data_IF_223325371359
#
_entry.id   IF_223325371359
#
_cell.length_a   1.000
_cell.length_b   1.000
_cell.length_c   1.000
_cell.angle_alpha   90.00
_cell.angle_beta   90.00
_cell.angle_gamma   90.00
#
_symmetry.space_group_name_H-M   'P 1'
#
loop_
_entity.id
_entity.type
_entity.pdbx_description
1 polymer ?
#
# COMPACT_ATOMS: atom_id res chain seq x y z
N UNK A 1 -3.05 16.60 10.02
CA UNK A 1 -3.79 15.36 10.96
C UNK A 1 -3.17 14.64 11.32
N UNK A 2 -2.71 14.09 12.59
CA UNK A 2 -1.93 12.95 13.19
C UNK A 2 -2.26 11.73 13.04
N UNK A 3 -1.86 10.94 12.03
CA UNK A 3 -1.46 9.28 12.46
C UNK A 3 -1.95 8.72 13.86
N UNK A 4 -2.98 8.16 13.95
CA UNK A 4 -3.22 7.68 15.42
C UNK A 4 -4.00 6.34 15.17
N UNK A 5 -4.01 5.35 16.06
CA UNK A 5 -4.55 4.22 15.51
C UNK A 5 -5.96 3.96 15.02
N UNK A 6 -6.91 4.81 15.48
CA UNK A 6 -8.08 4.93 14.92
C UNK A 6 -7.78 5.20 13.13
N UNK A 7 -6.94 6.28 12.71
CA UNK A 7 -7.10 6.56 11.10
C UNK A 7 -6.10 5.35 10.65
N UNK A 8 -5.32 4.49 11.53
CA UNK A 8 -4.26 3.95 10.63
C UNK A 8 -5.57 2.56 10.18
N UNK A 9 -6.25 2.02 11.51
CA UNK A 9 -7.19 1.26 11.03
C UNK A 9 -8.21 1.27 10.06
N UNK A 10 -8.48 2.56 10.06
CA UNK A 10 -9.52 3.17 8.59
C UNK A 10 -8.64 3.01 7.54
N UNK A 11 -7.67 3.46 7.22
CA UNK A 11 -7.18 3.28 6.38
C UNK A 11 -6.62 1.98 5.43
N UNK A 12 -6.65 1.46 7.05
CA UNK A 12 -6.24 -0.02 6.54
C UNK A 12 -7.62 -0.75 6.08
N UNK A 13 -8.33 -0.47 6.55
CA UNK A 13 -9.81 -1.52 6.08
C UNK A 13 -10.12 -0.68 4.41
N UNK A 14 -10.45 0.77 4.03
CA UNK A 14 -10.52 1.06 3.13
C UNK A 14 -9.71 0.68 1.90
N UNK A 15 -8.17 1.20 2.46
CA UNK A 15 -6.92 0.62 1.49
C UNK A 15 -7.55 -1.25 0.75
N UNK A 16 -7.90 -1.88 2.04
CA UNK A 16 -8.09 -3.42 1.52
C UNK A 16 -9.26 -3.37 1.11
N UNK A 17 -10.11 -2.36 0.99
CA UNK A 17 -11.30 -2.98 0.29
C UNK A 17 -11.34 -2.65 -1.02
N UNK A 18 -10.58 -1.46 -1.48
CA UNK A 18 -10.19 -0.89 -2.84
C UNK A 18 -9.30 -2.48 -3.29
N UNK A 19 -8.36 -2.75 -2.56
CA UNK A 19 -7.62 -3.97 -3.33
C UNK A 19 -8.56 -5.05 -3.41
N UNK A 20 -9.42 -5.55 -2.57
CA UNK A 20 -10.20 -6.69 -2.74
C UNK A 20 -11.57 -6.52 -4.37
N UNK A 21 -11.42 -4.73 -3.96
CA UNK A 21 -12.34 -4.64 -5.27
C UNK A 21 -11.75 -4.58 -6.37
N UNK A 22 -10.11 -4.03 -6.33
CA UNK A 22 -9.73 -3.62 -8.16
C UNK A 22 -9.22 -5.58 -8.11
N UNK A 23 -8.99 -6.25 -7.32
CA UNK A 23 -8.39 -7.45 -7.77
C UNK A 23 -9.49 -8.26 -8.68
N UNK A 24 -10.79 -8.11 -7.78
CA UNK A 24 -12.00 -8.58 -8.06
C UNK A 24 -12.35 -8.16 -10.01
N UNK A 25 -12.08 -7.08 -10.07
CA UNK A 25 -12.30 -6.07 -11.08
C UNK A 25 -11.36 -6.41 -12.22
N UNK A 26 -10.13 -6.62 -11.81
CA UNK A 26 -9.18 -7.21 -13.04
C UNK A 26 -8.99 -8.57 -13.16
N UNK A 27 -9.81 -9.37 -12.55
CA UNK A 27 -9.98 -10.93 -12.54
C UNK A 27 -10.95 -11.13 -13.03
N UNK A 28 -12.57 -10.32 -13.78
CA UNK A 28 -13.41 -10.34 -14.04
C UNK A 28 -13.47 -9.26 -15.70
N UNK A 29 -13.52 -8.14 -15.06
CA UNK A 29 -14.22 -7.07 -15.75
C UNK A 29 -12.94 -6.31 -16.64
N UNK A 30 -11.41 -6.59 -16.22
CA UNK A 30 -10.54 -6.87 -17.27
C UNK A 30 -9.78 -7.71 -17.84
N UNK A 31 -10.28 -9.25 -17.80
CA UNK A 31 -10.14 -10.03 -18.27
C UNK A 31 -10.21 -9.81 -19.94
N UNK A 32 -9.29 -10.36 -20.66
CA UNK A 32 -8.80 -10.43 -21.77
C UNK A 32 -8.79 -8.64 -22.44
N UNK A 33 -9.21 -7.32 -22.02
CA UNK A 33 -8.32 -6.43 -22.31
C UNK A 33 -7.50 -5.89 -22.09
N UNK A 34 -6.74 -6.68 -20.96
CA UNK A 34 -4.92 -5.82 -21.03
C UNK A 34 -4.28 -6.96 -21.75
N UNK A 35 -3.20 -6.65 -22.39
CA UNK A 35 -2.13 -7.63 -22.89
C UNK A 35 -1.45 -8.15 -21.22
N UNK A 36 -0.59 -9.21 -21.52
CA UNK A 36 0.01 -10.07 -20.41
C UNK A 36 0.75 -9.61 -19.83
N UNK A 37 1.76 -8.10 -20.00
CA UNK A 37 2.51 -7.53 -19.74
C UNK A 37 1.77 -6.61 -18.40
N UNK A 38 0.87 -5.86 -18.65
CA UNK A 38 -0.30 -5.10 -18.18
C UNK A 38 -1.60 -5.92 -17.22
N UNK A 39 -1.39 -7.00 -17.46
CA UNK A 39 -2.18 -7.55 -16.80
C UNK A 39 -1.08 -8.00 -15.48
N UNK A 40 -0.41 -8.40 -15.92
CA UNK A 40 0.92 -8.68 -14.19
C UNK A 40 1.32 -7.50 -13.95
N UNK A 41 1.08 -6.28 -14.42
CA UNK A 41 1.68 -4.85 -13.90
C UNK A 41 -0.07 -4.68 -12.91
N UNK A 42 -1.23 -4.69 -13.68
CA UNK A 42 -2.34 -5.31 -12.47
C UNK A 42 -1.98 -5.85 -11.64
N UNK A 43 -1.80 -6.84 -11.69
CA UNK A 43 -1.69 -8.42 -10.22
C UNK A 43 -0.61 -7.33 -9.09
N UNK A 44 0.58 -7.17 -9.86
CA UNK A 44 1.77 -6.40 -9.12
C UNK A 44 0.75 -5.51 -8.27
N UNK A 45 0.08 -4.67 -8.81
CA UNK A 45 -0.57 -3.44 -7.95
C UNK A 45 -1.71 -3.76 -6.66
N UNK A 46 -2.14 -4.93 -7.04
CA UNK A 46 -3.12 -5.58 -6.00
C UNK A 46 -2.74 -6.53 -4.89
N UNK A 47 -1.03 -6.73 -5.46
CA UNK A 47 -0.45 -7.71 -4.25
C UNK A 47 0.10 -6.75 -3.77
N UNK A 48 0.68 -6.20 -3.53
CA UNK A 48 1.77 -4.95 -2.69
C UNK A 48 0.41 -4.22 -1.99
N UNK A 49 -0.51 -3.46 -2.59
CA UNK A 49 -1.54 -2.52 -2.23
C UNK A 49 -2.35 -3.57 -1.11
N UNK A 50 -2.52 -4.69 -1.35
CA UNK A 50 -3.23 -5.51 -0.34
C UNK A 50 -2.22 -6.07 0.46
N UNK A 51 -0.81 -6.08 0.70
CA UNK A 51 -0.17 -6.42 1.60
C UNK A 51 -0.05 -5.29 2.38
N UNK A 52 0.63 -4.04 2.06
CA UNK A 52 0.54 -3.16 2.43
C UNK A 52 -0.33 -2.61 3.56
N UNK A 53 -1.73 -2.89 3.11
CA UNK A 53 -3.08 -2.42 3.87
C UNK A 53 -2.96 -3.21 5.03
N UNK A 54 -2.79 -4.62 4.89
CA UNK A 54 -2.72 -5.44 5.97
C UNK A 54 -1.43 -5.23 6.95
N UNK A 55 -0.57 -4.18 6.48
CA UNK A 55 0.30 -3.75 7.42
C UNK A 55 0.24 -2.53 8.03
N UNK A 56 -0.90 -2.10 7.41
CA UNK A 56 -1.53 -0.87 8.23
C UNK A 56 -2.61 -1.33 9.46
N UNK A 57 -3.01 -2.67 9.05
CA UNK A 57 -3.83 -3.06 10.32
C UNK A 57 -2.89 -3.58 11.01
N UNK A 58 -1.45 -3.89 11.05
CA UNK A 58 -1.36 -4.61 12.31
C UNK A 58 -0.25 -3.66 13.25
N UNK A 59 -0.07 -2.41 12.10
CA UNK A 59 0.87 -1.20 12.52
C UNK A 59 -0.73 -0.35 13.91
N UNK A 60 -1.80 -0.20 12.95
CA UNK A 60 -2.64 0.33 14.12
C UNK A 60 -3.05 -0.77 14.60
N UNK A 61 -2.91 -1.65 15.52
CA UNK A 61 -3.51 -2.36 16.15
C UNK A 61 -2.29 -2.14 17.56
N UNK A 62 -0.39 -2.09 16.76
CA UNK A 62 0.22 -2.06 17.48
C UNK A 62 0.35 -0.93 18.41
N UNK A 63 -0.27 0.57 17.40
CA UNK A 63 -0.46 1.58 17.88
C UNK A 63 -1.36 1.57 19.52
N UNK A 64 -2.12 0.96 19.15
CA UNK A 64 -3.31 0.84 20.32
C UNK A 64 -2.72 0.22 21.91
N UNK A 65 -1.54 -0.52 21.21
CA UNK A 65 -0.69 -1.58 22.57
C UNK A 65 0.59 -0.07 22.85
N UNK A 66 1.21 0.42 22.13
CA UNK A 66 2.37 0.98 22.12
C UNK A 66 1.96 2.69 21.49
N UNK A 67 0.98 3.35 22.31
CA UNK A 67 0.38 4.53 21.25
C UNK A 67 1.58 5.51 21.63
N UNK A 68 3.02 5.65 22.50
CA UNK A 68 3.63 6.72 22.35
C UNK A 68 4.97 6.42 21.41
N UNK A 69 4.51 5.18 21.10
CA UNK A 69 5.72 4.87 20.13
C UNK A 69 5.33 5.90 18.34
N UNK A 70 6.18 6.64 18.54
CA UNK A 70 5.78 7.88 16.87
C UNK A 70 6.46 6.82 15.99
N UNK A 71 7.26 6.09 16.14
CA UNK A 71 7.94 5.39 14.48
C UNK A 71 6.57 4.55 14.07
N UNK A 72 5.82 4.01 15.16
CA UNK A 72 4.65 3.69 14.48
C UNK A 72 3.78 4.70 13.41
N UNK A 73 3.30 5.38 14.30
CA UNK A 73 2.93 6.86 13.20
C UNK A 73 3.52 6.99 11.52
N UNK A 74 5.66 7.33 11.86
CA UNK A 74 5.69 7.25 10.67
C UNK A 74 5.56 6.02 9.62
N UNK A 75 5.90 4.70 10.42
CA UNK A 75 5.66 3.75 9.45
C UNK A 75 4.39 3.54 8.93
N UNK A 76 3.22 4.00 9.18
CA UNK A 76 1.63 4.23 8.78
C UNK A 76 1.84 4.89 7.70
N UNK A 77 2.53 6.47 7.61
CA UNK A 77 2.02 7.04 6.61
C UNK A 77 3.16 6.36 5.67
N UNK A 78 4.29 6.22 5.93
CA UNK A 78 5.09 5.47 5.50
C UNK A 78 4.43 4.30 4.00
N UNK A 79 4.01 3.46 4.61
CA UNK A 79 2.49 2.37 4.28
C UNK A 79 1.61 3.16 3.40
N UNK A 80 1.31 4.22 3.62
CA UNK A 80 0.18 4.70 3.13
C UNK A 80 0.76 5.68 1.75
N UNK A 81 1.84 5.88 1.78
CA UNK A 81 2.35 7.00 0.88
C UNK A 81 2.73 5.85 -0.16
N UNK A 82 3.24 4.94 0.38
CA UNK A 82 3.58 3.80 -0.61
C UNK A 82 2.76 3.11 -1.15
N UNK A 83 1.42 2.75 -0.92
CA UNK A 83 0.40 2.06 -1.41
C UNK A 83 0.07 3.21 -2.67
N UNK A 84 -0.53 4.93 -2.62
CA UNK A 84 -0.64 5.49 -3.64
C UNK A 84 0.08 5.77 -4.78
N UNK A 85 1.55 5.99 -4.35
CA UNK A 85 2.23 5.86 -4.91
C UNK A 85 3.06 4.56 -5.88
N UNK A 86 3.05 3.87 -5.49
CA UNK A 86 3.59 2.02 -5.74
C UNK A 86 2.28 1.79 -6.39
N UNK A 87 1.24 1.45 -5.72
CA UNK A 87 0.04 0.91 -6.40
C UNK A 87 -0.30 1.64 -7.31
N UNK A 88 -1.08 2.96 -6.82
CA UNK A 88 -1.65 3.54 -7.98
C UNK A 88 -1.15 3.75 -9.14
N UNK A 89 0.56 4.48 -8.98
CA UNK A 89 1.01 4.46 -10.07
C UNK A 89 0.96 3.07 -11.70
N UNK A 90 1.02 1.89 -10.86
CA UNK A 90 0.75 0.74 -11.38
C UNK A 90 -0.60 0.71 -12.54
N UNK A 91 -1.43 0.94 -11.54
CA UNK A 91 -2.77 0.52 -11.60
C UNK A 91 -3.12 1.69 -13.34
N UNK A 92 -2.47 3.11 -13.14
CA UNK A 92 -2.38 3.72 -13.63
C UNK A 92 -2.18 3.29 -15.13
N UNK A 93 -0.45 2.91 -14.87
CA UNK A 93 0.20 2.65 -16.07
C UNK A 93 -0.75 1.41 -16.53
N UNK A 94 -1.09 0.23 -15.98
CA UNK A 94 -2.24 -0.75 -16.51
C UNK A 94 -3.37 -0.03 -18.04
N UNK A 95 -3.90 0.84 -16.92
CA UNK A 95 -5.41 1.32 -17.60
C UNK A 95 -4.99 2.37 -18.88
N UNK A 96 -3.03 2.68 -18.81
CA UNK A 96 -3.51 4.17 -19.67
C UNK A 96 -2.43 3.79 -20.69
N UNK A 97 -1.64 2.29 -20.27
CA UNK A 97 -0.17 2.20 -21.47
C UNK A 97 0.65 3.56 -21.32
N UNK A 98 0.73 3.94 -20.14
CA UNK A 98 1.82 5.29 -20.04
C UNK A 98 2.83 4.53 -19.27
N UNK A 99 3.48 4.27 -20.15
CA UNK A 99 4.71 3.56 -19.16
C UNK A 99 5.56 4.65 -18.10
N UNK A 100 5.74 5.86 -18.69
CA UNK A 100 6.38 7.18 -17.98
C UNK A 100 5.46 7.08 -16.86
N UNK A 101 4.18 6.67 -16.61
CA UNK A 101 3.61 6.88 -15.35
C UNK A 101 4.55 5.57 -14.07
N UNK A 102 5.23 4.81 -14.54
CA UNK A 102 5.94 4.08 -14.07
C UNK A 102 7.11 4.46 -13.20
N UNK A 103 7.75 5.38 -13.31
CA UNK A 103 8.59 6.37 -12.59
C UNK A 103 8.40 6.91 -11.50
N UNK A 104 7.24 6.90 -10.75
CA UNK A 104 6.98 7.46 -9.65
C UNK A 104 6.96 5.86 -9.03
N UNK A 105 6.28 4.81 -9.39
CA UNK A 105 6.36 3.47 -8.61
C UNK A 105 7.76 3.17 -7.71
N UNK A 106 8.87 3.44 -8.12
CA UNK A 106 9.96 3.44 -7.25
C UNK A 106 9.75 4.66 -5.96
N UNK A 107 9.77 5.40 -5.83
CA UNK A 107 9.19 6.51 -4.63
C UNK A 107 8.46 5.95 -3.77
N UNK A 108 7.33 4.77 -4.16
CA UNK A 108 6.40 4.45 -3.31
C UNK A 108 7.05 3.16 -3.03
N UNK A 109 8.08 2.21 -3.87
CA UNK A 109 8.46 1.33 -3.28
C UNK A 109 9.89 1.70 -2.45
N UNK A 110 10.15 2.87 -2.10
CA UNK A 110 11.12 3.26 -1.23
C UNK A 110 10.24 3.63 -0.11
N UNK A 111 8.79 4.10 -0.28
CA UNK A 111 8.11 4.31 0.83
C UNK A 111 7.72 3.20 2.07
N UNK A 112 7.64 1.92 0.82
CA UNK A 112 7.25 0.81 1.81
C UNK A 112 8.63 0.19 2.71
N UNK A 113 9.77 0.08 1.64
CA UNK A 113 11.41 -0.42 2.49
C UNK A 113 11.39 0.68 3.46
N UNK A 114 11.42 1.79 3.58
CA UNK A 114 11.37 2.44 4.49
C UNK A 114 10.49 2.33 5.96
N UNK A 115 9.09 1.94 5.85
CA UNK A 115 7.97 1.81 6.50
C UNK A 115 8.48 1.07 7.52
N UNK A 116 9.02 -0.77 6.52
CA UNK A 116 9.07 -1.72 7.35
C UNK A 116 10.52 -1.76 7.86
N UNK A 117 11.28 -0.44 7.69
CA UNK A 117 12.79 -0.45 8.12
C UNK A 117 12.54 0.33 9.43
N UNK A 118 11.32 0.93 9.44
CA UNK A 118 11.02 2.26 10.72
C UNK A 118 9.91 1.08 11.61
N UNK A 119 9.61 0.14 11.32
CA UNK A 119 8.75 -0.93 11.99
C UNK A 119 9.14 -1.74 12.71
N UNK A 120 10.40 -2.39 12.08
CA UNK A 120 11.22 -3.01 12.78
C UNK A 120 12.72 -2.27 13.68
N UNK A 121 12.48 -1.57 13.51
CA UNK A 121 13.30 -0.20 14.57
C UNK A 121 13.09 -0.09 15.66
N UNK A 122 11.66 0.80 15.55
CA UNK A 122 10.38 1.00 16.23
C UNK A 122 10.73 -0.65 17.20
N UNK A 123 10.05 -1.63 16.81
CA UNK A 123 9.90 -2.85 17.64
C UNK A 123 11.16 -3.24 18.28
N UNK A 124 12.01 -3.02 17.72
CA UNK A 124 13.62 -3.60 18.12
C UNK A 124 13.96 -2.54 19.84
N UNK A 125 13.48 -1.62 19.33
CA UNK A 125 13.71 -0.11 20.68
C UNK A 125 12.54 -0.26 21.93
N UNK A 126 11.40 -1.14 21.48
CA UNK A 126 10.23 -1.06 22.21
C UNK A 126 10.70 -1.70 23.48
#
# INVERSE_FOLDING_TARGET
>A
MEMNARLALTLSGIFMFAAVALGAFGAHALKGHLDPDMTAVWQSAVQYHAWHALALLGVGSLMLHWPQKRGLALAAWLFTAGITLFAGSLYAVALTGMRGLGMITPFGGVAFLAGWAVLAWTAWRA
#
